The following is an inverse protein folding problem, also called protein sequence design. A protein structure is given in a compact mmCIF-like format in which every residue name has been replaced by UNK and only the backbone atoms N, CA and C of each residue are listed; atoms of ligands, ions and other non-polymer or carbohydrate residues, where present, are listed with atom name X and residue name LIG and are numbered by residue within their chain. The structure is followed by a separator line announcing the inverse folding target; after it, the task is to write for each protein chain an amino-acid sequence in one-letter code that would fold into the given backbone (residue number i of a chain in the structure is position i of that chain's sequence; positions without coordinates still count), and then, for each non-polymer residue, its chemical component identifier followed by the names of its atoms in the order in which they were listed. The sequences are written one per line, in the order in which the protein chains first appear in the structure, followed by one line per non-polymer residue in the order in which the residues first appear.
data_IF_481370739773
#
_entry.id   IF_481370739773
#
_cell.length_a   1.000
_cell.length_b   1.000
_cell.length_c   1.000
_cell.angle_alpha   90.00
_cell.angle_beta   90.00
_cell.angle_gamma   90.00
#
_symmetry.space_group_name_H-M   'P 1'
#
loop_
_entity.id
_entity.type
_entity.pdbx_description
1 polymer ?
#
# COMPACT_ATOMS: atom_id res chain seq x y z
N UNK A 1 49.57 2.20 -22.80
CA UNK A 1 48.60 2.11 -24.26
C UNK A 1 47.01 1.38 -23.39
N UNK A 2 46.22 2.77 -24.17
CA UNK A 2 44.89 2.75 -23.29
C UNK A 2 44.12 1.81 -24.53
N UNK A 3 42.99 1.11 -24.18
CA UNK A 3 42.18 0.29 -25.00
C UNK A 3 40.88 1.48 -24.69
N UNK A 4 40.37 1.42 -25.96
CA UNK A 4 39.49 2.64 -26.21
C UNK A 4 38.38 1.10 -26.01
N UNK A 5 37.38 1.79 -25.39
CA UNK A 5 35.78 0.76 -24.41
C UNK A 5 34.50 1.80 -25.36
N UNK A 6 34.21 0.98 -26.90
CA UNK A 6 32.84 0.97 -27.68
C UNK A 6 31.61 -0.05 -27.46
N UNK A 7 30.77 -0.01 -27.91
CA UNK A 7 29.82 0.82 -27.13
C UNK A 7 28.91 0.20 -26.98
N UNK A 8 28.09 1.05 -25.84
CA UNK A 8 26.58 0.10 -25.28
C UNK A 8 25.67 -0.97 -26.05
N UNK A 9 25.82 -1.99 -25.58
CA UNK A 9 24.69 -3.51 -26.14
C UNK A 9 23.89 -3.55 -25.14
N UNK A 10 22.86 -2.49 -25.01
CA UNK A 10 21.99 -2.60 -23.91
C UNK A 10 20.92 -3.47 -24.48
N UNK A 11 20.53 -4.77 -23.77
CA UNK A 11 19.49 -5.25 -24.17
C UNK A 11 18.20 -4.82 -24.52
N UNK A 12 17.57 -5.48 -25.43
CA UNK A 12 16.63 -4.95 -26.43
C UNK A 12 15.59 -5.38 -25.71
N UNK A 13 14.48 -4.60 -24.81
CA UNK A 13 13.32 -4.68 -24.19
C UNK A 13 12.51 -5.42 -25.47
N UNK A 14 12.39 -6.47 -26.15
CA UNK A 14 11.52 -7.37 -26.90
C UNK A 14 9.92 -6.64 -26.35
N UNK A 15 8.98 -5.98 -26.86
CA UNK A 15 8.12 -5.62 -26.90
C UNK A 15 7.00 -6.76 -26.46
N UNK A 16 6.22 -6.35 -25.25
CA UNK A 16 5.42 -7.54 -24.42
C UNK A 16 3.92 -7.44 -25.60
N UNK A 17 4.03 -8.40 -26.02
CA UNK A 17 3.07 -8.99 -27.03
C UNK A 17 1.59 -9.21 -26.85
N UNK A 18 0.99 -8.60 -27.63
CA UNK A 18 -0.71 -8.57 -27.62
C UNK A 18 -1.19 -10.09 -26.34
N UNK A 19 -1.66 -10.32 -25.36
CA UNK A 19 -2.37 -10.89 -24.85
C UNK A 19 -3.00 -12.33 -26.04
N UNK A 20 -3.10 -13.33 -25.85
CA UNK A 20 -3.69 -14.16 -26.73
C UNK A 20 -4.97 -14.30 -26.38
N UNK A 21 -6.04 -14.27 -26.85
CA UNK A 21 -7.62 -14.50 -26.82
C UNK A 21 -7.93 -16.15 -26.23
N UNK A 22 -7.30 -16.72 -26.39
CA UNK A 22 -6.90 -18.27 -25.83
C UNK A 22 -6.64 -18.20 -24.64
N UNK A 23 -6.36 -17.23 -23.98
CA UNK A 23 -5.97 -16.88 -22.15
C UNK A 23 -7.41 -17.07 -21.59
N UNK A 24 -8.20 -16.66 -22.12
CA UNK A 24 -9.82 -16.41 -21.63
C UNK A 24 -10.65 -18.14 -21.38
N UNK A 25 -10.43 -18.70 -22.65
CA UNK A 25 -10.98 -19.71 -22.65
C UNK A 25 -10.55 -20.83 -21.64
N UNK A 26 -9.12 -20.78 -21.45
CA UNK A 26 -7.91 -21.66 -20.75
C UNK A 26 -8.37 -21.14 -19.24
N UNK A 27 -8.61 -19.59 -18.81
CA UNK A 27 -8.97 -19.32 -17.46
C UNK A 27 -10.11 -19.50 -16.91
N UNK A 28 -11.65 -19.72 -17.95
CA UNK A 28 -12.51 -20.57 -17.36
C UNK A 28 -12.37 -21.51 -17.49
N UNK A 29 -11.82 -22.55 -17.94
CA UNK A 29 -11.61 -24.38 -17.57
C UNK A 29 -10.79 -24.09 -16.71
N UNK A 30 -9.93 -23.46 -16.10
CA UNK A 30 -9.24 -23.26 -15.15
C UNK A 30 -9.90 -23.49 -13.60
N UNK A 31 -10.73 -21.87 -14.13
CA UNK A 31 -11.76 -21.62 -12.62
C UNK A 31 -12.98 -23.14 -12.69
N UNK A 32 -13.03 -23.41 -13.30
CA UNK A 32 -14.05 -24.52 -13.39
C UNK A 32 -13.60 -25.82 -12.77
N UNK A 33 -12.24 -26.35 -12.55
CA UNK A 33 -11.57 -26.99 -11.24
C UNK A 33 -11.06 -26.23 -10.17
N UNK A 34 -11.90 -25.28 -9.91
CA UNK A 34 -11.23 -24.78 -8.50
C UNK A 34 -11.01 -25.69 -7.42
N UNK A 35 -12.30 -26.35 -7.10
CA UNK A 35 -12.67 -26.99 -6.04
C UNK A 35 -11.10 -28.20 -6.04
N UNK A 36 -11.69 -28.56 -7.16
CA UNK A 36 -10.25 -30.05 -7.54
C UNK A 36 -9.13 -29.74 -7.13
N UNK A 37 -8.65 -28.03 -7.21
CA UNK A 37 -7.10 -27.50 -6.88
C UNK A 37 -6.97 -27.26 -5.59
N UNK A 38 -8.63 -26.75 -5.15
CA UNK A 38 -7.95 -26.80 -3.47
C UNK A 38 -7.72 -27.87 -2.66
N UNK A 39 -8.17 -28.89 -3.28
CA UNK A 39 -7.78 -30.57 -2.53
C UNK A 39 -6.53 -30.80 -3.07
N UNK A 40 -6.22 -30.54 -4.35
CA UNK A 40 -4.78 -31.41 -4.47
C UNK A 40 -3.93 -30.35 -3.58
N UNK A 41 -4.10 -28.68 -3.25
CA UNK A 41 -3.23 -27.95 -2.59
C UNK A 41 -3.24 -28.23 -1.02
N UNK A 42 -4.40 -28.49 -0.29
CA UNK A 42 -4.60 -29.37 1.11
C UNK A 42 -3.86 -30.46 1.08
N UNK A 43 -4.09 -31.38 -0.09
CA UNK A 43 -2.89 -32.74 0.29
C UNK A 43 -1.78 -32.59 -0.01
N UNK A 44 -0.85 -31.47 -1.30
CA UNK A 44 0.18 -30.78 -0.69
C UNK A 44 0.54 -30.04 0.45
N UNK A 45 0.15 -29.51 1.08
CA UNK A 45 0.03 -28.91 2.34
C UNK A 45 0.06 -29.89 3.33
N UNK A 46 -0.47 -31.01 3.25
CA UNK A 46 -0.33 -32.76 4.78
C UNK A 46 0.79 -33.59 4.45
N UNK A 47 0.77 -33.47 3.29
CA UNK A 47 1.58 -34.54 2.85
C UNK A 47 3.11 -34.95 1.85
N UNK A 48 3.18 -33.31 1.51
CA UNK A 48 4.52 -32.79 0.75
C UNK A 48 5.96 -33.08 1.70
N UNK A 49 6.87 -33.78 1.58
CA UNK A 49 7.71 -34.37 1.93
C UNK A 49 8.65 -32.51 2.14
N UNK A 50 8.33 -31.95 1.15
CA UNK A 50 10.18 -30.74 1.13
C UNK A 50 8.86 -29.70 1.99
N UNK A 51 9.74 -28.94 3.11
CA UNK A 51 8.78 -28.15 3.98
C UNK A 51 8.45 -26.62 2.94
N UNK A 52 9.73 -26.69 2.37
CA UNK A 52 9.48 -25.65 0.99
C UNK A 52 7.72 -25.24 0.46
N UNK A 53 7.97 -26.64 -0.04
CA UNK A 53 6.50 -27.16 -0.86
C UNK A 53 5.31 -27.13 -0.14
N UNK A 54 5.35 -27.55 1.34
CA UNK A 54 3.87 -27.29 2.44
C UNK A 54 3.56 -25.89 2.67
N UNK A 55 4.68 -25.02 2.77
CA UNK A 55 4.37 -23.58 3.19
C UNK A 55 3.99 -23.38 1.61
N UNK A 56 4.35 -23.06 0.74
CA UNK A 56 3.62 -22.98 -0.83
C UNK A 56 2.82 -23.24 -1.13
N UNK A 57 2.02 -24.16 -0.87
CA UNK A 57 0.72 -24.77 -0.59
C UNK A 57 -0.16 -23.86 0.34
N UNK A 58 0.40 -24.24 1.47
CA UNK A 58 -0.46 -22.82 2.58
C UNK A 58 -0.88 -21.28 2.64
N UNK A 59 0.53 -20.79 1.61
CA UNK A 59 0.53 -19.99 1.41
C UNK A 59 -0.61 -19.69 -0.01
N UNK A 60 -0.82 -20.11 -0.73
CA UNK A 60 -1.77 -20.22 -1.83
C UNK A 60 -2.72 -20.37 -1.51
N UNK A 61 -3.47 -21.34 -0.24
CA UNK A 61 -4.65 -21.52 0.71
C UNK A 61 -5.54 -19.78 1.10
N UNK A 62 -4.09 -19.49 1.98
CA UNK A 62 -4.53 -18.33 2.46
C UNK A 62 -4.84 -17.24 1.47
N UNK A 63 -3.83 -16.90 0.39
CA UNK A 63 -4.01 -16.07 -0.74
C UNK A 63 -5.37 -15.86 -1.59
N UNK A 64 -5.67 -17.06 -1.31
CA UNK A 64 -7.24 -17.48 -2.11
C UNK A 64 -8.17 -16.90 -1.34
N UNK A 65 -8.15 -17.42 0.23
CA UNK A 65 -9.31 -17.69 1.14
C UNK A 65 -9.48 -16.15 2.19
N UNK A 66 -8.43 -15.37 2.05
CA UNK A 66 -8.71 -13.58 2.41
C UNK A 66 -7.34 -12.86 1.41
N UNK A 67 -7.47 -13.38 0.15
CA UNK A 67 -6.56 -12.11 -0.20
C UNK A 67 -5.50 -11.96 -0.69
N UNK A 68 -4.80 -11.55 -1.44
CA UNK A 68 -3.50 -11.43 -1.60
C UNK A 68 -3.28 -10.11 -0.66
N UNK A 69 -2.29 -9.89 0.45
CA UNK A 69 -1.89 -8.99 0.68
C UNK A 69 -1.34 -7.86 -0.38
N UNK A 70 -1.83 -6.41 -0.28
CA UNK A 70 -1.31 -5.54 -1.28
C UNK A 70 -0.05 -5.09 -0.61
N UNK A 71 0.88 -5.63 -0.90
CA UNK A 71 2.22 -4.63 -0.78
C UNK A 71 2.32 -3.58 -1.44
N UNK A 72 2.01 -2.13 -1.32
CA UNK A 72 2.30 -1.09 -2.03
C UNK A 72 3.68 -0.82 -2.14
N UNK A 73 4.16 -1.31 -2.92
CA UNK A 73 5.29 -1.07 -3.64
C UNK A 73 4.73 -0.10 -5.00
N UNK A 74 4.75 0.94 -4.71
CA UNK A 74 4.66 2.69 -5.53
C UNK A 74 6.12 2.38 -5.64
N UNK A 75 6.46 2.16 -6.09
CA UNK A 75 7.64 2.86 -6.91
C UNK A 75 7.33 3.61 -8.08
N UNK A 76 6.89 5.14 -7.73
CA UNK A 76 6.63 5.96 -8.37
C UNK A 76 7.92 6.66 -9.34
N UNK A 77 8.04 5.85 -10.42
CA UNK A 77 9.30 6.33 -10.75
C UNK A 77 8.62 6.73 -12.63
N UNK A 78 7.68 7.64 -12.44
CA UNK A 78 7.43 8.46 -13.98
C UNK A 78 7.34 9.85 -13.71
N UNK A 79 8.06 10.85 -13.64
CA UNK A 79 8.07 12.22 -14.00
C UNK A 79 6.48 12.66 -14.70
N UNK A 80 5.34 13.08 -13.59
CA UNK A 80 4.13 13.72 -14.15
C UNK A 80 4.19 15.05 -13.08
N UNK A 81 3.83 16.06 -13.55
CA UNK A 81 4.00 16.72 -12.49
C UNK A 81 2.29 16.89 -11.52
N UNK A 82 2.92 17.02 -10.01
CA UNK A 82 1.91 16.68 -9.19
C UNK A 82 1.40 17.76 -9.50
N UNK A 83 -0.05 17.31 -8.85
CA UNK A 83 -1.51 18.21 -8.64
C UNK A 83 -0.91 18.79 -7.58
N UNK A 84 -0.93 20.12 -7.17
CA UNK A 84 -0.55 20.66 -5.89
C UNK A 84 -1.11 20.20 -5.22
N UNK A 85 -0.85 19.59 -3.73
CA UNK A 85 -1.06 19.01 -2.46
C UNK A 85 -2.59 19.94 -1.95
N UNK A 86 -3.21 19.57 -1.59
CA UNK A 86 -4.23 20.67 -0.50
C UNK A 86 -3.23 20.94 0.67
N UNK A 87 -3.35 22.73 0.20
CA UNK A 87 -2.82 23.60 1.56
C UNK A 87 -3.40 23.63 2.62
N UNK A 88 -3.47 22.92 3.79
CA UNK A 88 -4.24 23.47 4.95
C UNK A 88 -4.12 24.48 5.24
N UNK A 89 -4.46 25.30 5.05
CA UNK A 89 -4.70 26.86 5.81
C UNK A 89 -4.73 27.04 7.29
N UNK A 90 -3.77 27.11 8.25
CA UNK A 90 -4.15 26.35 9.71
C UNK A 90 -4.17 27.96 10.10
N UNK A 91 -5.43 28.62 10.20
CA UNK A 91 -5.79 29.74 10.75
C UNK A 91 -5.42 29.60 12.54
N UNK A 92 -4.59 30.40 12.67
CA UNK A 92 -4.06 30.72 14.38
C UNK A 92 -5.13 31.05 15.02
N UNK A 93 -5.93 30.71 15.79
CA UNK A 93 -6.88 31.53 16.44
C UNK A 93 -6.72 32.82 16.99
N UNK A 94 -8.06 33.58 16.34
CA UNK A 94 -8.18 35.28 17.05
C UNK A 94 -7.43 35.16 18.27
N UNK A 95 -6.44 35.92 18.70
CA UNK A 95 -6.67 36.19 20.08
C UNK A 95 -7.45 37.39 20.43
N UNK A 96 -8.83 36.95 20.80
CA UNK A 96 -9.81 38.09 21.43
C UNK A 96 -9.21 37.99 22.75
N UNK A 97 -8.04 39.24 22.67
CA UNK A 97 -7.63 39.50 24.24
C UNK A 97 -8.87 40.32 24.87
N UNK A 98 -9.75 39.72 25.56
CA UNK A 98 -10.57 40.78 25.91
C UNK A 98 -10.42 40.25 27.96
N UNK A 99 -9.57 40.47 28.56
CA UNK A 99 -8.96 40.61 29.95
C UNK A 99 -8.36 41.81 30.48
N UNK A 100 -9.53 42.93 30.33
CA UNK A 100 -8.85 44.33 31.13
C UNK A 100 -9.57 44.24 32.43
N UNK A 101 -8.83 43.01 33.41
CA UNK A 101 -9.62 43.31 34.67
C UNK A 101 -9.21 44.03 35.22
N UNK A 102 -9.95 45.30 35.83
CA UNK A 102 -9.68 46.44 36.30
C UNK A 102 -9.77 46.49 38.10
N UNK A 103 -8.41 46.78 38.65
CA UNK A 103 -8.03 46.70 40.28
C UNK A 103 -9.45 47.58 40.70
N UNK A 104 -10.18 46.41 41.24
CA UNK A 104 -11.00 46.97 42.37
C UNK A 104 -9.91 47.45 43.57
N UNK A 105 -10.17 48.57 44.08
CA UNK A 105 -10.26 49.21 45.23
C UNK A 105 -11.04 49.29 46.18
N UNK A 106 -10.46 48.82 47.38
CA UNK A 106 -11.55 48.31 48.86
C UNK A 106 -11.70 49.45 49.26
N UNK A 107 -12.48 49.89 49.78
CA UNK A 107 -13.25 50.44 51.05
C UNK A 107 -14.45 49.93 51.96
N UNK A 108 -13.43 49.11 52.83
CA UNK A 108 -13.66 49.54 54.37
C UNK A 108 -14.72 49.16 55.45
N UNK A 109 -14.53 48.85 56.10
CA UNK A 109 -14.97 48.71 57.60
C UNK A 109 -16.39 49.90 57.78
N UNK A 110 -17.15 48.75 58.17
CA UNK A 110 -17.67 49.23 59.89
C UNK A 110 -18.86 47.84 60.12
N UNK A 111 -18.63 47.73 61.56
CA UNK A 111 -19.06 46.52 62.08
C UNK A 111 -20.67 46.52 62.11
N UNK A 112 -21.20 46.11 63.39
CA UNK A 112 -22.09 44.60 63.82
C UNK A 112 -23.97 44.61 64.44
N UNK A 113 -23.97 43.50 63.94
CA UNK A 113 -24.51 43.02 65.75
C UNK A 113 -26.15 41.54 65.22
#
# INVERSE_FOLDING_TARGET
MVRPKAPGDGPKRTRRTTAPKDDDALRRKVRQHGATLIDALIEIATSASSESTRLSAIKELLDRGYGKSFSSVERASSTTPSPPSPTLLIQPPSSSASDHDTPQKPPNSTDPH
#
